data_IF_553519130003
#
_entry.id   IF_553519130003
#
_cell.length_a   1.000
_cell.length_b   1.000
_cell.length_c   1.000
_cell.angle_alpha   90.00
_cell.angle_beta   90.00
_cell.angle_gamma   90.00
#
_symmetry.space_group_name_H-M   'P 1'
#
loop_
_entity.id
_entity.type
_entity.pdbx_description
1 polymer ?
#
# COMPACT_ATOMS: atom_id res chain seq x y z
N UNK A 1 -5.10 -9.27 -10.89
CA UNK A 1 -5.41 -7.92 -10.05
C UNK A 1 -6.34 -7.60 -10.29
N UNK A 2 -6.55 -6.18 -11.38
CA UNK A 2 -7.90 -6.02 -11.45
C UNK A 2 -9.17 -6.66 -11.57
N UNK A 3 -9.26 -7.47 -12.00
CA UNK A 3 -10.21 -8.50 -12.01
C UNK A 3 -10.80 -8.90 -10.57
N UNK A 4 -9.86 -9.45 -9.71
CA UNK A 4 -9.78 -9.94 -8.31
C UNK A 4 -10.55 -8.74 -7.76
N UNK A 5 -9.99 -7.30 -7.51
CA UNK A 5 -9.95 -6.19 -6.92
C UNK A 5 -11.35 -6.11 -7.03
N UNK A 6 -12.14 -5.68 -8.50
CA UNK A 6 -13.38 -5.48 -9.08
C UNK A 6 -14.40 -7.11 -7.94
N UNK A 7 -14.26 -8.03 -8.64
CA UNK A 7 -14.82 -8.99 -7.59
C UNK A 7 -15.01 -8.70 -5.67
N UNK A 8 -13.95 -8.81 -5.21
CA UNK A 8 -14.15 -8.41 -4.10
C UNK A 8 -14.65 -6.86 -3.70
N UNK A 9 -14.67 -6.05 -4.66
CA UNK A 9 -15.55 -5.11 -3.74
C UNK A 9 -16.84 -5.14 -4.70
N UNK A 10 -17.48 -6.16 -5.75
CA UNK A 10 -18.71 -6.49 -6.28
C UNK A 10 -19.43 -7.14 -4.77
N UNK A 11 -18.62 -7.85 -4.15
CA UNK A 11 -19.32 -9.05 -2.93
C UNK A 11 -19.00 -8.51 -1.50
N UNK A 12 -18.39 -7.22 -1.50
CA UNK A 12 -18.54 -6.47 0.03
C UNK A 12 -19.84 -6.08 -0.25
N UNK A 13 -20.22 -5.97 1.41
CA UNK A 13 -21.38 -4.86 1.91
C UNK A 13 -20.83 -3.74 2.80
N UNK A 14 -19.76 -3.54 2.87
CA UNK A 14 -19.24 -2.60 3.70
C UNK A 14 -18.96 -1.26 2.95
N UNK A 15 -19.25 0.03 3.66
CA UNK A 15 -19.34 1.07 2.78
C UNK A 15 -17.81 1.60 2.48
N UNK A 16 -17.02 1.23 3.11
CA UNK A 16 -15.43 1.49 2.90
C UNK A 16 -14.80 0.52 3.18
N UNK A 17 -13.68 0.09 2.51
CA UNK A 17 -13.00 -1.21 2.46
C UNK A 17 -11.22 -0.77 2.62
N UNK A 18 -10.57 -1.37 3.10
CA UNK A 18 -9.16 -1.65 3.37
C UNK A 18 -8.08 -3.02 2.09
N UNK A 19 -7.40 -2.41 1.31
CA UNK A 19 -7.09 -3.21 0.85
C UNK A 19 -5.73 -4.07 1.11
N UNK A 20 -5.67 -5.15 1.48
CA UNK A 20 -4.59 -5.86 2.05
C UNK A 20 -3.24 -6.79 1.33
N UNK A 21 -2.82 -7.41 1.23
CA UNK A 21 -2.00 -8.16 0.71
C UNK A 21 -1.32 -8.80 1.51
N UNK A 22 -1.18 -10.40 1.40
CA UNK A 22 -1.05 -11.41 1.96
C UNK A 22 0.10 -11.69 2.77
N UNK A 23 1.22 -10.77 2.12
CA UNK A 23 3.06 -10.60 2.95
C UNK A 23 2.75 -9.32 3.77
N UNK A 24 2.14 -8.42 4.40
CA UNK A 24 1.59 -7.43 4.64
C UNK A 24 1.34 -7.73 6.07
N UNK A 25 1.99 -7.78 7.80
CA UNK A 25 0.93 -7.90 8.75
C UNK A 25 0.46 -6.44 8.64
N UNK A 26 -0.55 -6.28 9.10
CA UNK A 26 -1.14 -5.28 9.83
C UNK A 26 -1.74 -5.40 11.02
N UNK A 27 -1.20 -3.86 12.03
CA UNK A 27 -1.63 -3.86 12.86
C UNK A 27 -2.78 -3.38 13.29
N UNK A 28 -3.84 -4.03 14.45
CA UNK A 28 -5.12 -3.05 14.43
C UNK A 28 -5.60 -1.96 14.41
N UNK A 29 -4.85 -1.24 14.79
CA UNK A 29 -4.91 0.10 14.39
C UNK A 29 -4.58 0.70 13.18
N UNK A 30 -5.26 -0.15 12.20
CA UNK A 30 -4.58 0.24 10.74
C UNK A 30 -6.20 -0.01 10.58
N UNK A 31 -7.21 -0.35 10.88
CA UNK A 31 -8.46 -0.99 11.43
C UNK A 31 -9.17 0.43 11.80
N UNK A 32 -8.82 1.12 12.60
CA UNK A 32 -9.71 2.43 13.36
C UNK A 32 -9.73 3.45 12.96
N UNK A 33 -9.63 3.71 11.41
CA UNK A 33 -9.66 4.51 9.92
C UNK A 33 -11.27 4.94 9.60
N UNK A 34 -11.43 5.50 9.47
CA UNK A 34 -12.54 5.88 8.85
C UNK A 34 -12.92 7.19 7.89
N UNK A 35 -12.81 6.53 6.48
CA UNK A 35 -12.65 7.95 5.36
C UNK A 35 -13.48 8.28 5.59
N UNK A 36 -13.10 10.12 5.89
CA UNK A 36 -13.69 11.29 5.97
C UNK A 36 -14.79 12.45 4.93
N UNK A 37 -13.61 11.15 3.85
CA UNK A 37 -14.60 11.93 2.42
C UNK A 37 -14.69 10.60 1.75
N UNK A 38 -15.91 10.83 0.80
CA UNK A 38 -16.43 9.77 -0.29
C UNK A 38 -15.29 9.74 -1.32
N UNK A 39 -14.58 11.08 -2.15
CA UNK A 39 -14.18 11.03 -2.59
C UNK A 39 -12.55 11.11 -2.67
N UNK A 40 -11.91 10.44 -1.87
CA UNK A 40 -10.48 10.31 -1.43
C UNK A 40 -10.41 9.30 -1.02
N UNK A 41 -9.09 8.82 -1.93
CA UNK A 41 -8.36 7.05 -2.03
C UNK A 41 -7.09 8.05 -0.70
N UNK A 42 -7.43 7.15 0.71
CA UNK A 42 -6.68 7.46 1.71
C UNK A 42 -5.34 6.04 1.57
N UNK A 43 -4.34 6.60 1.88
CA UNK A 43 -2.85 5.60 2.19
C UNK A 43 -2.70 5.74 3.02
N UNK A 44 -2.52 4.64 4.10
CA UNK A 44 -1.42 4.63 5.32
C UNK A 44 -0.12 4.37 5.18
N UNK A 45 0.53 5.49 5.86
CA UNK A 45 1.98 5.97 5.24
C UNK A 45 2.89 5.34 6.23
N UNK A 46 1.86 4.80 7.89
CA UNK A 46 2.73 4.05 8.90
C UNK A 46 3.14 2.75 8.14
N UNK A 47 3.94 2.57 7.80
CA UNK A 47 4.31 1.12 7.18
C UNK A 47 5.62 0.95 7.09
N UNK A 48 6.54 -0.30 7.21
CA UNK A 48 8.18 -0.96 7.70
C UNK A 48 8.24 -1.99 6.56
N UNK A 49 9.35 -1.84 5.96
CA UNK A 49 9.87 -2.50 4.93
C UNK A 49 10.42 -3.62 5.68
N UNK A 50 10.25 -5.09 6.31
CA UNK A 50 11.07 -5.45 6.63
C UNK A 50 11.60 -6.70 5.72
N UNK A 51 13.29 -6.36 5.60
CA UNK A 51 13.89 -7.90 5.52
C UNK A 51 14.13 -8.68 6.20
N UNK A 52 13.23 -9.76 5.70
CA UNK A 52 13.49 -10.88 7.11
C UNK A 52 14.68 -11.86 7.53
N UNK A 53 15.67 -12.03 5.88
CA UNK A 53 16.59 -12.51 6.17
C UNK A 53 17.92 -12.20 7.37
N UNK A 54 17.52 -10.74 8.12
CA UNK A 54 18.19 -10.32 8.86
C UNK A 54 17.98 -9.35 9.64
N UNK A 55 16.95 -9.08 9.41
CA UNK A 55 15.74 -8.47 10.58
C UNK A 55 16.12 -6.72 10.04
N UNK A 56 17.14 -6.64 8.91
CA UNK A 56 16.84 -5.19 8.88
C UNK A 56 15.55 -4.45 8.51
N UNK A 57 14.94 -3.40 8.48
CA UNK A 57 13.75 -2.75 8.07
C UNK A 57 14.00 -1.18 8.16
N UNK A 58 12.84 -0.48 7.14
CA UNK A 58 12.91 0.66 7.07
C UNK A 58 11.57 1.30 6.54
N UNK A 59 11.60 2.55 7.12
CA UNK A 59 10.51 3.30 6.58
C UNK A 59 10.47 4.49 6.28
N UNK A 60 9.86 5.22 5.17
CA UNK A 60 10.13 5.98 4.72
C UNK A 60 8.05 6.77 3.88
N UNK A 61 8.01 7.80 4.18
CA UNK A 61 6.80 8.24 3.62
C UNK A 61 6.17 7.60 2.15
N UNK A 62 5.44 6.41 2.36
CA UNK A 62 5.28 5.97 0.77
C UNK A 62 3.53 5.58 0.23
N UNK A 63 3.23 6.11 -0.44
CA UNK A 63 1.94 5.36 -0.31
C UNK A 63 1.73 3.71 -1.24
N UNK A 64 1.11 3.01 -1.01
CA UNK A 64 0.99 1.30 -1.65
C UNK A 64 -0.37 1.49 -1.33
N UNK A 65 -0.51 0.11 -2.17
CA UNK A 65 -1.73 -0.53 -2.12
C UNK A 65 -2.63 -0.96 -1.25
N UNK A 66 -1.67 -1.83 -0.74
CA UNK A 66 -1.59 -2.93 0.63
C UNK A 66 -1.68 -1.70 1.80
N UNK A 67 -1.54 -0.68 1.78
CA UNK A 67 -2.31 0.20 2.89
C UNK A 67 -3.66 1.40 2.64
N UNK A 68 -4.03 1.28 1.09
CA UNK A 68 -5.32 2.09 1.02
C UNK A 68 -6.57 1.56 1.60
N UNK A 69 -6.82 2.77 2.33
CA UNK A 69 -8.75 2.73 2.48
C UNK A 69 -9.20 3.59 1.69
N UNK A 70 -10.47 3.50 1.27
CA UNK A 70 -11.55 4.20 0.39
C UNK A 70 -12.63 3.91 0.46
N UNK A 71 -14.03 4.05 -0.03
CA UNK A 71 -15.44 3.97 -0.29
C UNK A 71 -15.35 3.23 -1.40
N UNK A 72 -16.46 1.62 -0.88
CA UNK A 72 -16.18 0.96 -1.83
C UNK A 72 -16.36 1.29 -3.58
N UNK A 73 -17.45 1.99 -3.51
CA UNK A 73 -17.98 2.51 -4.78
C UNK A 73 -17.19 3.30 -5.45
N UNK A 74 -16.29 4.25 -4.90
CA UNK A 74 -15.05 4.97 -5.51
C UNK A 74 -14.04 4.12 -5.95
N UNK A 75 -13.97 3.26 -5.37
CA UNK A 75 -13.15 2.13 -5.52
C UNK A 75 -13.61 1.75 -6.95
N UNK A 76 -14.99 0.63 -7.20
CA UNK A 76 -15.58 -0.46 -7.89
C UNK A 76 -15.23 0.92 -9.34
N UNK A 77 -15.93 2.07 -8.91
CA UNK A 77 -15.92 3.53 -10.09
C UNK A 77 -14.33 3.28 -10.98
N UNK A 78 -13.36 3.70 -10.26
CA UNK A 78 -11.75 3.49 -11.08
C UNK A 78 -11.76 2.42 -11.55
N UNK A 79 -11.55 1.41 -10.44
CA UNK A 79 -11.07 -0.03 -11.17
C UNK A 79 -12.04 -0.86 -12.15
N UNK A 80 -13.00 -0.34 -12.24
CA UNK A 80 -14.04 -0.82 -13.88
C UNK A 80 -13.54 -0.05 -14.93
N UNK A 81 -13.11 1.50 -14.64
CA UNK A 81 -12.47 2.07 -15.62
C UNK A 81 -11.17 1.79 -15.89
N UNK A 82 -10.58 0.99 -14.57
CA UNK A 82 -9.11 0.85 -15.34
C UNK A 82 -8.84 -0.57 -15.61
N UNK A 83 -9.90 -0.99 -15.96
CA UNK A 83 -10.13 -2.45 -16.54
C UNK A 83 -10.73 -2.04 -17.50
N UNK A 84 -11.23 -1.36 -18.03
CA UNK A 84 -11.75 -0.84 -19.34
C UNK A 84 -10.64 -0.58 -20.27
N UNK A 85 -9.71 0.25 -19.40
CA UNK A 85 -8.69 0.89 -20.24
C UNK A 85 -7.68 -0.24 -20.47
N UNK A 86 -7.37 -0.90 -20.12
CA UNK A 86 -6.35 -2.08 -19.61
C UNK A 86 -6.76 -3.09 -21.16
N UNK A 87 -8.07 -3.34 -21.22
CA UNK A 87 -8.73 -3.86 -22.19
C UNK A 87 -8.38 -3.28 -23.59
N UNK A 88 -8.49 -2.33 -23.44
CA UNK A 88 -8.24 -1.59 -24.67
C UNK A 88 -6.91 -1.01 -25.29
N UNK A 89 -6.21 -1.18 -24.23
CA UNK A 89 -4.77 -0.63 -24.59
C UNK A 89 -3.70 -1.14 -24.17
N UNK A 90 -4.07 -2.46 -23.34
CA UNK A 90 -3.20 -3.36 -22.83
C UNK A 90 -2.90 -2.69 -21.44
N UNK A 91 -1.91 -3.59 -20.66
CA UNK A 91 -0.92 -3.42 -19.59
C UNK A 91 0.05 -2.72 -19.40
N UNK A 92 0.41 -1.37 -19.15
CA UNK A 92 1.70 -0.33 -18.94
C UNK A 92 2.33 -0.34 -17.65
N UNK A 93 3.26 -0.21 -17.44
CA UNK A 93 3.56 0.69 -16.04
C UNK A 93 3.45 2.11 -16.49
N UNK A 94 3.33 2.37 -17.20
CA UNK A 94 2.82 4.10 -16.98
C UNK A 94 1.55 4.28 -16.25
N UNK A 95 0.45 3.52 -16.51
CA UNK A 95 -1.04 3.56 -15.94
C UNK A 95 -0.33 3.85 -14.22
N UNK A 96 0.67 3.49 -13.76
CA UNK A 96 1.05 3.41 -12.09
C UNK A 96 0.37 2.30 -11.44
N UNK A 97 0.86 1.50 -10.38
CA UNK A 97 0.10 1.19 -9.33
C UNK A 97 -1.20 1.53 -8.57
N UNK A 98 -0.77 2.89 -7.83
CA UNK A 98 -1.20 3.43 -6.87
C UNK A 98 -2.38 4.47 -7.07
N UNK A 99 -3.47 3.79 -7.38
CA UNK A 99 -4.84 4.96 -7.68
C UNK A 99 -4.64 6.29 -7.12
N UNK A 100 -4.70 7.17 -7.90
CA UNK A 100 -4.89 9.03 -7.79
C UNK A 100 -3.70 9.61 -7.28
N UNK A 101 -2.46 8.83 -7.36
CA UNK A 101 -1.19 9.27 -6.48
C UNK A 101 0.20 10.25 -8.04
N UNK A 102 -0.11 9.62 -9.10
CA UNK A 102 0.74 10.38 -10.16
C UNK A 102 0.21 11.04 -11.39
N UNK A 103 -1.32 10.95 -11.31
CA UNK A 103 -2.15 11.79 -12.50
C UNK A 103 -1.55 11.53 -13.88
N UNK A 104 -0.67 10.42 -13.75
CA UNK A 104 -0.48 10.10 -15.71
C UNK A 104 -1.66 9.74 -16.40
N UNK A 105 -2.79 8.99 -16.28
CA UNK A 105 -3.81 8.77 -16.75
C UNK A 105 -5.25 10.08 -16.57
N UNK A 106 -5.28 10.41 -17.21
CA UNK A 106 -7.04 11.49 -17.13
C UNK A 106 -8.17 10.13 -16.78
N UNK A 107 -8.83 9.84 -15.71
CA UNK A 107 -9.81 9.41 -15.91
C UNK A 107 -11.02 9.96 -15.66
N UNK A 108 -12.09 9.77 -16.72
CA UNK A 108 -13.39 10.03 -16.33
C UNK A 108 -13.88 10.33 -15.72
N UNK A 109 -13.33 9.25 -13.93
CA UNK A 109 -13.59 9.41 -13.07
C UNK A 109 -12.11 10.03 -12.27
N UNK A 110 -12.50 10.74 -11.86
CA UNK A 110 -11.00 11.58 -11.22
C UNK A 110 -11.33 11.95 -9.60
N UNK A 111 -10.47 11.19 -9.14
CA UNK A 111 -10.56 10.70 -7.52
C UNK A 111 -9.63 11.80 -6.82
N UNK A 112 -9.40 12.14 -5.48
CA UNK A 112 -8.59 12.72 -4.55
C UNK A 112 -7.63 11.65 -4.20
N UNK A 113 -6.64 11.96 -3.56
CA UNK A 113 -6.54 10.71 -2.73
C UNK A 113 -5.42 11.98 -1.27
N UNK A 114 -5.22 11.43 -0.35
CA UNK A 114 -4.86 12.12 0.81
C UNK A 114 -4.31 10.33 1.55
N UNK A 115 -3.39 10.90 2.88
CA UNK A 115 -2.67 10.09 3.36
C UNK A 115 -2.83 10.13 5.11
N UNK A 116 -2.92 9.06 5.66
CA UNK A 116 -3.02 9.11 7.13
C UNK A 116 -1.85 8.53 8.02
N UNK A 117 -2.01 8.14 9.01
CA UNK A 117 -0.59 7.32 9.75
C UNK A 117 -1.62 6.55 10.89
N UNK A 118 -1.48 5.28 10.79
CA UNK A 118 -2.07 4.59 11.93
C UNK A 118 -0.99 4.68 13.01
N UNK A 119 -1.67 4.61 14.09
CA UNK A 119 -0.98 4.59 15.53
C UNK A 119 0.34 3.88 15.82
N UNK A 120 0.40 2.41 15.18
CA UNK A 120 1.23 1.14 14.68
C UNK A 120 1.37 1.14 13.26
N UNK A 121 2.64 0.88 13.24
CA UNK A 121 3.25 0.72 11.54
C UNK A 121 2.43 -1.02 11.05
N UNK A 122 1.98 -1.06 10.10
CA UNK A 122 2.07 -2.21 9.30
C UNK A 122 3.50 -2.55 8.53
N UNK A 123 4.21 -3.85 8.70
CA UNK A 123 4.89 -4.55 8.34
C UNK A 123 4.75 -5.32 7.39
N UNK A 124 5.01 -5.04 6.26
CA UNK A 124 5.96 -5.23 4.49
C UNK A 124 6.90 -6.36 4.54
N UNK A 125 6.57 -7.68 4.72
CA UNK A 125 7.67 -9.17 4.74
C UNK A 125 8.47 -8.86 3.67
N UNK A 126 9.52 -8.68 3.24
CA UNK A 126 10.39 -9.14 2.22
C UNK A 126 11.06 -10.16 2.35
N UNK A 127 10.70 -11.07 1.66
CA UNK A 127 11.32 -12.50 1.81
C UNK A 127 11.63 -12.95 0.17
N UNK A 128 12.93 -13.93 -0.05
CA UNK A 128 13.24 -14.36 -1.21
C UNK A 128 13.09 -13.61 -2.53
N UNK A 129 11.96 -13.79 -3.29
CA UNK A 129 11.74 -13.55 -4.53
C UNK A 129 11.14 -11.74 -4.48
N UNK A 130 9.97 -11.50 -3.17
CA UNK A 130 9.70 -10.37 -3.30
C UNK A 130 10.64 -9.12 -2.71
N UNK A 131 11.89 -9.96 -2.00
CA UNK A 131 12.81 -8.62 -2.05
C UNK A 131 13.97 -8.33 -3.13
N UNK A 132 13.69 -9.05 -4.01
CA UNK A 132 14.09 -8.51 -5.79
C UNK A 132 13.49 -7.73 -6.14
N UNK A 133 14.80 -6.65 -5.89
CA UNK A 133 14.42 -4.85 -6.15
C UNK A 133 13.68 -4.35 -5.42
N UNK A 134 13.96 -4.53 -4.03
CA UNK A 134 13.58 -3.51 -2.78
C UNK A 134 14.95 -2.93 -2.65
N UNK A 135 14.86 -1.34 -2.57
CA UNK A 135 16.05 -0.80 -1.88
C UNK A 135 16.00 -0.61 -0.44
N UNK A 136 17.48 -0.49 -0.29
CA UNK A 136 17.94 -0.98 1.43
C UNK A 136 18.69 0.54 1.74
N UNK A 137 19.06 1.39 0.66
CA UNK A 137 19.97 2.45 1.14
C UNK A 137 19.15 3.02 0.01
N UNK A 138 19.58 4.57 1.00
CA UNK A 138 19.23 5.89 0.23
C UNK A 138 19.78 5.82 -1.36
N UNK A 139 20.94 5.64 -1.41
CA UNK A 139 21.61 5.87 -2.49
C UNK A 139 20.77 4.95 -4.08
N UNK A 140 20.32 4.14 -3.65
CA UNK A 140 19.49 3.42 -4.53
C UNK A 140 18.61 4.23 -5.30
N UNK A 141 17.95 5.13 -4.73
CA UNK A 141 16.52 6.05 -5.17
C UNK A 141 17.25 6.54 -6.16
N UNK A 142 16.40 7.12 -7.52
CA UNK A 142 16.49 7.64 -8.55
C UNK A 142 16.34 9.40 -7.94
N UNK A 143 15.15 9.15 -7.21
CA UNK A 143 14.76 10.37 -6.53
C UNK A 143 14.64 10.88 -4.34
N UNK A 144 15.76 10.69 -4.31
CA UNK A 144 16.04 11.02 -2.77
C UNK A 144 14.48 12.14 -2.16
N UNK A 145 14.50 13.12 -3.23
CA UNK A 145 13.58 14.29 -2.36
C UNK A 145 12.04 13.59 -1.44
N UNK A 146 11.90 11.99 -2.51
CA UNK A 146 10.28 11.35 -1.91
C UNK A 146 11.18 10.65 -0.50
N UNK A 147 12.28 10.15 0.03
CA UNK A 147 12.58 9.73 0.93
C UNK A 147 12.16 10.26 2.27
N UNK A 148 11.14 11.15 2.56
CA UNK A 148 10.62 11.74 3.70
C UNK A 148 10.21 10.73 4.87
N UNK A 149 10.91 11.88 5.66
CA UNK A 149 10.80 10.39 7.50
C UNK A 149 11.27 8.81 7.12
N UNK A 150 12.89 9.43 6.38
CA UNK A 150 13.14 7.93 6.25
C UNK A 150 14.04 7.80 7.67
N UNK A 151 13.96 6.62 8.40
CA UNK A 151 14.30 5.86 9.26
C UNK A 151 14.69 3.93 8.84
N UNK A 152 15.64 3.75 9.46
CA UNK A 152 16.03 2.37 9.20
C UNK A 152 16.37 1.56 10.96
N UNK A 153 16.07 0.21 11.13
CA UNK A 153 16.39 -0.17 12.20
C UNK A 153 16.80 -1.56 12.09
N UNK A 154 17.55 -2.37 12.56
CA UNK A 154 17.50 -3.44 12.66
C UNK A 154 17.40 -4.74 13.81
N UNK A 155 17.39 -5.57 13.87
CA UNK A 155 17.25 -6.72 14.79
C UNK A 155 15.68 -6.69 14.69
N UNK A 156 14.84 -6.69 13.85
CA UNK A 156 13.49 -6.51 14.03
C UNK A 156 12.61 -5.90 15.30
N UNK A 157 13.08 -4.44 15.44
CA UNK A 157 12.75 -3.49 15.97
C UNK A 157 11.72 -2.34 15.32
N UNK A 158 10.73 -2.69 15.13
CA UNK A 158 9.36 -2.18 14.73
C UNK A 158 8.79 -1.62 15.65
N UNK A 159 8.57 -0.78 15.71
CA UNK A 159 7.35 0.00 17.11
C UNK A 159 6.22 -0.82 16.83
N UNK A 160 5.57 -1.11 17.80
CA UNK A 160 4.11 -2.07 18.00
C UNK A 160 4.39 -3.49 17.83
N UNK A 161 5.66 -3.95 17.35
CA UNK A 161 5.93 -5.42 16.79
C UNK A 161 7.10 -6.41 17.74
N UNK A 162 6.73 -7.06 17.97
CA UNK A 162 7.59 -7.93 19.21
C UNK A 162 8.19 -9.03 17.80
N UNK A 163 9.34 -9.42 18.07
CA UNK A 163 10.23 -10.07 17.58
C UNK A 163 9.60 -11.34 16.90
N UNK A 164 8.89 -11.94 17.62
CA UNK A 164 8.61 -12.99 17.91
C UNK A 164 7.13 -13.29 17.29
N UNK A 165 6.67 -11.83 17.14
CA UNK A 165 5.10 -12.15 16.08
C UNK A 165 5.73 -11.45 14.46
N UNK A 166 6.98 -11.02 14.65
CA UNK A 166 7.34 -11.21 13.11
C UNK A 166 8.49 -12.42 11.91
N UNK A 167 8.66 -12.91 13.02
CA UNK A 167 9.18 -14.05 12.98
C UNK A 167 8.31 -15.51 13.23
N UNK A 168 7.66 -15.93 11.99
CA UNK A 168 6.95 -16.89 12.48
C UNK A 168 8.25 -18.58 12.29
N UNK A 169 8.82 -19.01 13.45
CA UNK A 169 9.84 -20.14 13.18
C UNK A 169 8.66 -20.89 12.53
N UNK A 170 8.90 -21.46 12.03
CA UNK A 170 8.38 -22.30 10.70
C UNK A 170 9.87 -23.61 11.18
#
# INVERSE_FOLDING_TARGET
MTKQIIGALENSRDDYVFFCEHDVLYHPSHFDFIPPDKQTFYYNQAVWLLRLSDGHALHYDVNQLSGLCVYRETALAHYRERYEYIEKNGWSNEIGHEPMTHGRIKWHNQFKYDTWKSEFPNVDIKHGANATGQRWRKDQYRNQNLLINWQETDNWQIPGWEKSSLVVLG
#
